data_IF_734603860210
#
_entry.id   IF_734603860210
#
_cell.length_a   1.000
_cell.length_b   1.000
_cell.length_c   1.000
_cell.angle_alpha   90.00
_cell.angle_beta   90.00
_cell.angle_gamma   90.00
#
_symmetry.space_group_name_H-M   'P 1'
#
loop_
_entity.id
_entity.type
_entity.pdbx_description
1 polymer ?
#
# COMPACT_ATOMS: atom_id res chain seq x y z
N UNK A 1 5.12 3.48 24.51
CA UNK A 1 4.40 2.43 24.99
C UNK A 1 4.48 1.47 24.08
N UNK A 2 4.80 -0.16 23.90
CA UNK A 2 5.11 -0.70 23.27
C UNK A 2 3.59 -1.64 22.71
N UNK A 3 3.66 -1.25 21.60
CA UNK A 3 1.96 -1.74 20.32
C UNK A 3 2.32 -2.48 19.54
N UNK A 4 1.55 -3.13 19.13
CA UNK A 4 1.58 -3.38 17.49
C UNK A 4 1.60 -3.10 16.41
N UNK A 5 2.26 -2.55 15.51
CA UNK A 5 2.98 -1.33 14.50
C UNK A 5 3.07 -2.50 13.57
N UNK A 6 3.20 -2.00 12.51
CA UNK A 6 3.38 -2.23 11.31
C UNK A 6 4.78 -1.15 10.66
N UNK A 7 4.90 0.13 11.15
CA UNK A 7 6.17 1.20 11.61
C UNK A 7 5.74 2.24 12.33
N UNK A 8 6.95 3.28 12.84
CA UNK A 8 6.60 3.88 13.86
C UNK A 8 5.82 5.34 13.43
N UNK A 9 4.74 5.97 14.06
CA UNK A 9 3.99 7.33 13.46
C UNK A 9 5.13 8.52 14.26
N UNK A 10 5.52 9.31 13.55
CA UNK A 10 5.88 10.54 14.42
C UNK A 10 4.87 11.55 13.42
N UNK A 11 4.15 11.72 12.98
CA UNK A 11 2.54 12.79 13.24
C UNK A 11 1.53 12.05 12.41
N UNK A 12 0.63 13.11 12.02
CA UNK A 12 -0.64 12.57 11.55
C UNK A 12 -1.16 13.98 9.93
N UNK A 13 0.06 14.44 10.10
CA UNK A 13 0.15 15.92 8.63
C UNK A 13 1.11 15.07 7.74
N UNK A 14 0.05 15.12 6.43
CA UNK A 14 0.98 15.04 5.73
C UNK A 14 2.45 15.27 5.42
N UNK A 15 2.59 16.48 6.08
CA UNK A 15 4.52 16.88 6.44
C UNK A 15 4.96 16.06 7.10
N UNK A 16 4.22 14.84 8.16
CA UNK A 16 4.68 14.77 9.20
C UNK A 16 6.32 13.94 9.12
N UNK A 17 7.60 13.58 9.04
CA UNK A 17 8.52 12.32 9.02
C UNK A 17 7.79 11.35 9.05
N UNK A 18 8.23 10.55 8.22
CA UNK A 18 8.06 8.84 7.79
C UNK A 18 9.19 8.22 8.49
N UNK A 19 8.77 7.04 9.05
CA UNK A 19 9.58 5.82 9.25
C UNK A 19 9.67 4.93 8.43
N UNK A 20 10.96 5.85 7.51
CA UNK A 20 11.40 4.85 6.06
C UNK A 20 11.86 3.85 6.64
N UNK A 21 12.83 3.41 7.41
CA UNK A 21 13.15 1.94 7.67
C UNK A 21 11.93 0.83 8.37
N UNK A 22 10.86 1.46 9.11
CA UNK A 22 10.18 0.47 9.49
C UNK A 22 9.11 -0.03 8.06
N UNK A 23 8.77 1.56 7.33
CA UNK A 23 7.90 1.00 6.22
C UNK A 23 8.56 0.36 5.44
N UNK A 24 10.04 0.28 4.87
CA UNK A 24 10.48 -0.76 4.12
C UNK A 24 10.47 -2.21 4.63
N UNK A 25 11.04 -2.25 5.95
CA UNK A 25 10.83 -3.62 6.67
C UNK A 25 9.42 -4.59 7.02
N UNK A 26 8.42 -3.75 6.75
CA UNK A 26 7.46 -4.07 6.89
C UNK A 26 6.90 -4.48 5.59
N UNK A 27 7.52 -3.71 4.45
CA UNK A 27 6.56 -3.73 3.00
C UNK A 27 7.34 -5.34 2.52
N UNK A 28 8.76 -5.43 3.02
CA UNK A 28 9.61 -6.13 2.79
C UNK A 28 8.85 -7.67 3.13
N UNK A 29 8.48 -7.79 4.38
CA UNK A 29 7.44 -8.54 4.87
C UNK A 29 5.81 -9.31 4.06
N UNK A 30 5.43 -7.78 3.39
CA UNK A 30 4.40 -8.09 3.13
C UNK A 30 4.70 -9.25 1.13
N UNK A 31 5.74 -8.60 0.83
CA UNK A 31 6.20 -9.11 -0.32
C UNK A 31 6.91 -10.67 -0.16
N UNK A 32 7.85 -10.41 0.75
CA UNK A 32 7.62 -12.18 1.15
C UNK A 32 6.64 -13.04 1.52
N UNK A 33 4.97 -12.37 1.57
CA UNK A 33 4.02 -13.54 1.92
C UNK A 33 3.58 -13.30 0.68
N UNK A 34 3.33 -12.31 -0.56
CA UNK A 34 2.48 -12.61 -1.78
C UNK A 34 3.90 -13.50 -2.37
N UNK A 35 5.01 -13.87 -2.29
CA UNK A 35 5.96 -14.36 -2.96
C UNK A 35 5.60 -15.70 -2.77
N UNK A 36 5.39 -16.21 -1.34
CA UNK A 36 4.99 -17.51 -1.17
C UNK A 36 3.97 -18.02 -1.92
N UNK A 37 2.63 -16.94 -1.47
CA UNK A 37 1.76 -17.15 -2.20
C UNK A 37 1.91 -17.76 -3.40
N UNK A 38 2.36 -17.25 -4.35
CA UNK A 38 3.08 -17.00 -5.77
C UNK A 38 4.01 -18.23 -5.78
N UNK A 39 4.54 -18.82 -5.28
CA UNK A 39 5.51 -19.99 -4.96
C UNK A 39 4.40 -21.43 -5.12
N UNK A 40 3.51 -21.64 -4.22
CA UNK A 40 2.11 -22.23 -3.75
C UNK A 40 1.24 -22.14 -5.16
N UNK A 41 1.10 -21.83 -6.07
CA UNK A 41 0.78 -21.91 -7.68
C UNK A 41 -0.27 -20.65 -7.77
N UNK A 42 -0.36 -19.63 -6.89
CA UNK A 42 -1.40 -18.33 -6.63
C UNK A 42 -0.51 -17.31 -7.75
N UNK A 43 -0.97 -17.34 -9.12
CA UNK A 43 -0.33 -16.04 -9.92
C UNK A 43 -0.69 -14.93 -9.33
N UNK A 44 0.37 -14.07 -9.28
CA UNK A 44 0.05 -12.92 -8.75
C UNK A 44 -0.97 -11.67 -8.88
N UNK A 45 -1.73 -12.04 -10.45
CA UNK A 45 -2.52 -11.29 -10.84
C UNK A 45 -4.30 -11.71 -10.19
N UNK A 46 -4.08 -12.98 -9.11
CA UNK A 46 -5.28 -13.55 -8.43
C UNK A 46 -5.15 -13.13 -7.11
N UNK A 47 -3.94 -12.56 -6.61
CA UNK A 47 -3.82 -11.70 -5.42
C UNK A 47 -4.10 -10.64 -4.76
N UNK A 48 -4.89 -9.78 -4.31
CA UNK A 48 -5.43 -9.05 -3.58
C UNK A 48 -4.72 -8.57 -2.22
N UNK A 49 -4.32 -7.43 -1.96
CA UNK A 49 -3.87 -7.30 -0.96
C UNK A 49 -4.80 -6.11 -0.22
N UNK A 50 -4.84 -5.96 0.94
CA UNK A 50 -5.75 -5.08 1.85
C UNK A 50 -5.52 -4.49 3.34
N UNK A 51 -5.93 -3.45 3.63
CA UNK A 51 -5.73 -2.97 5.04
C UNK A 51 -6.94 -1.94 5.32
N UNK A 52 -6.87 -2.01 6.68
CA UNK A 52 -7.30 -0.45 7.41
C UNK A 52 -6.53 0.61 7.90
N UNK A 53 -6.83 1.49 8.17
CA UNK A 53 -5.61 2.77 8.48
C UNK A 53 -4.56 2.24 8.35
N UNK A 54 -2.99 2.24 9.42
CA UNK A 54 -1.81 1.93 8.92
C UNK A 54 -1.45 0.48 8.38
N UNK A 55 -2.32 0.19 8.35
CA UNK A 55 -2.18 -1.98 7.78
C UNK A 55 -2.25 -1.46 6.29
N UNK A 56 -3.72 -0.22 5.74
CA UNK A 56 -4.43 -0.04 4.48
C UNK A 56 -3.03 0.92 3.71
N UNK A 57 -2.51 1.63 4.98
CA UNK A 57 -1.20 2.90 4.01
C UNK A 57 -0.36 1.95 4.01
N UNK A 58 0.25 0.87 4.10
CA UNK A 58 0.76 -0.17 4.05
C UNK A 58 0.84 -1.21 2.72
N UNK A 59 -0.33 -1.42 2.83
CA UNK A 59 -0.95 -1.81 1.47
C UNK A 59 -0.56 -1.40 0.05
N UNK A 60 -1.09 0.08 0.42
CA UNK A 60 -0.87 1.15 -0.61
C UNK A 60 0.75 0.73 -1.07
N UNK A 61 1.47 1.32 -0.31
CA UNK A 61 2.89 1.29 -0.99
C UNK A 61 3.31 -0.03 -1.16
N UNK A 62 3.38 -0.86 -0.41
CA UNK A 62 4.12 -2.16 -0.62
C UNK A 62 3.61 -3.08 -2.17
N UNK A 63 1.55 -2.83 -2.30
CA UNK A 63 1.36 -3.32 -3.57
C UNK A 63 1.53 -2.40 -4.65
N UNK A 64 2.49 -0.96 -5.04
CA UNK A 64 1.92 -0.17 -5.93
C UNK A 64 3.77 -0.47 -6.11
N UNK A 65 4.46 -0.71 -4.89
CA UNK A 65 6.45 -1.22 -5.26
C UNK A 65 6.35 -2.31 -5.89
N UNK A 66 5.45 -3.78 -5.53
CA UNK A 66 5.53 -5.02 -5.92
C UNK A 66 6.03 -5.09 -7.33
N UNK A 67 6.87 -6.02 -7.91
CA UNK A 67 7.71 -6.11 -8.97
C UNK A 67 6.64 -6.63 -10.09
N UNK A 68 5.72 -7.36 -9.59
CA UNK A 68 4.71 -8.07 -10.25
C UNK A 68 3.33 -7.72 -10.85
N UNK A 69 2.10 -7.35 -11.55
CA UNK A 69 0.65 -6.59 -11.37
C UNK A 69 0.12 -7.39 -10.45
N UNK A 70 -0.73 -7.17 -9.38
CA UNK A 70 -1.64 -7.59 -7.97
C UNK A 70 -2.71 -7.95 -8.82
N UNK A 71 -3.96 -8.46 -8.75
CA UNK A 71 -5.44 -8.11 -9.04
C UNK A 71 -6.00 -6.90 -8.38
N UNK A 72 -5.49 -6.56 -7.10
CA UNK A 72 -5.83 -5.07 -6.59
C UNK A 72 -5.11 -4.44 -5.42
N UNK A 73 -5.49 -3.33 -5.11
CA UNK A 73 -5.04 -3.12 -3.34
C UNK A 73 -6.43 -2.72 -3.13
N UNK A 74 -6.39 -2.71 -1.50
CA UNK A 74 -7.60 -2.01 -0.77
C UNK A 74 -6.52 -1.26 0.54
N UNK A 75 -6.74 0.15 0.33
CA UNK A 75 -6.64 0.60 1.34
C UNK A 75 -7.89 1.44 1.83
N UNK A 76 -8.29 1.03 3.24
CA UNK A 76 -9.79 1.26 3.57
C UNK A 76 -9.51 2.30 4.98
N UNK A 77 -9.72 3.95 4.52
CA UNK A 77 -9.67 5.07 5.97
C UNK A 77 -7.97 5.06 5.87
N UNK A 78 -7.17 5.14 4.90
CA UNK A 78 -5.71 5.13 4.47
C UNK A 78 -5.13 6.39 4.14
N UNK A 79 -4.03 6.26 3.98
CA UNK A 79 -2.92 7.36 3.04
C UNK A 79 -1.82 6.61 2.34
N UNK A 80 -1.18 7.07 1.58
CA UNK A 80 -0.04 6.48 0.87
C UNK A 80 1.20 7.27 1.44
N UNK A 81 1.77 6.14 2.14
CA UNK A 81 3.55 6.85 2.43
C UNK A 81 4.32 6.66 1.10
N UNK A 82 5.57 7.17 1.67
CA UNK A 82 6.54 7.26 0.90
C UNK A 82 6.36 7.35 -0.57
N UNK A 83 5.20 8.62 -0.82
CA UNK A 83 4.27 8.78 -2.43
C UNK A 83 6.05 9.16 -3.32
N UNK A 84 6.94 10.06 -2.69
CA UNK A 84 7.60 10.13 -3.62
C UNK A 84 8.64 8.88 -4.10
N UNK A 85 8.70 7.73 -3.77
CA UNK A 85 8.85 6.69 -3.91
C UNK A 85 8.30 5.70 -4.97
N UNK A 86 7.19 5.83 -5.00
CA UNK A 86 5.94 5.28 -6.23
C UNK A 86 6.22 5.54 -7.51
N UNK A 87 6.79 4.03 -7.72
CA UNK A 87 7.13 4.39 -9.11
C UNK A 87 6.09 4.89 -10.45
N UNK A 88 6.13 5.54 -11.45
CA UNK A 88 5.24 6.35 -12.46
C UNK A 88 4.40 7.60 -11.66
N UNK A 89 2.97 8.24 -12.73
CA UNK A 89 2.83 9.39 -12.03
C UNK A 89 1.49 8.34 -11.23
N UNK A 90 1.07 8.75 -10.12
CA UNK A 90 -0.11 8.27 -9.56
C UNK A 90 -1.39 8.89 -10.38
N UNK A 91 -1.67 8.05 -10.65
CA UNK A 91 -3.34 8.78 -11.52
C UNK A 91 -4.30 9.53 -10.39
N UNK A 92 -4.95 10.56 -10.77
CA UNK A 92 -5.59 11.33 -9.65
C UNK A 92 -6.76 10.60 -9.72
N UNK A 93 -6.90 9.85 -8.50
CA UNK A 93 -7.77 8.87 -7.88
C UNK A 93 -9.28 9.99 -8.54
N UNK A 94 -9.07 10.93 -8.01
CA UNK A 94 -10.32 12.21 -8.21
C UNK A 94 -10.75 12.26 -9.70
N UNK A 95 -10.26 12.26 -10.68
CA UNK A 95 -9.90 12.37 -12.22
C UNK A 95 -10.53 10.79 -12.77
N UNK A 96 -10.00 9.75 -11.85
CA UNK A 96 -10.17 8.68 -12.45
C UNK A 96 -12.00 8.58 -11.83
N UNK A 97 -11.79 8.65 -10.96
CA UNK A 97 -13.18 7.91 -10.54
C UNK A 97 -14.19 9.20 -11.05
N UNK A 98 -13.83 10.53 -11.25
CA UNK A 98 -14.93 11.55 -11.93
C UNK A 98 -15.16 11.29 -13.40
N UNK A 99 -14.17 9.93 -14.07
CA UNK A 99 -14.93 9.79 -15.24
C UNK A 99 -15.62 8.73 -15.28
N UNK A 100 -15.53 7.43 -13.98
CA UNK A 100 -16.50 6.48 -13.87
C UNK A 100 -17.17 6.35 -12.84
N UNK A 101 -17.79 7.20 -12.54
CA UNK A 101 -18.84 7.07 -11.23
C UNK A 101 -19.68 8.16 -11.89
N UNK A 102 -21.12 7.48 -11.95
CA UNK A 102 -22.28 8.62 -12.88
C UNK A 102 -22.40 9.60 -12.03
N UNK A 103 -22.64 10.55 -12.85
CA UNK A 103 -22.90 12.48 -12.33
C UNK A 103 -24.19 12.14 -11.56
N UNK A 104 -23.75 12.14 -10.18
CA UNK A 104 -25.15 12.77 -9.73
C UNK A 104 -25.55 14.09 -9.93
#
# INVERSE_FOLDING_TARGET
MQMPAWFDLYGFTPDAEEDESGINMSTKMLHSMIDEEVRSGIPSHRIVIGGFSMGGSLALYAGLTYDKPLAGILGLSSFLVQKSKVPGELADVRAFLAERLPKI
#
